data_IF_439823105048
#
_entry.id   IF_439823105048
#
_cell.length_a   1.000
_cell.length_b   1.000
_cell.length_c   1.000
_cell.angle_alpha   90.00
_cell.angle_beta   90.00
_cell.angle_gamma   90.00
#
_symmetry.space_group_name_H-M   'P 1'
#
loop_
_entity.id
_entity.type
_entity.pdbx_description
1 polymer ?
2 non-polymer ?
3 non-polymer ?
4 water ?
#
# COMPACT_ATOMS: atom_id res chain seq x y z
N UNK A 1 -12.31 -4.35 10.30
CA UNK A 1 -12.39 -4.23 11.76
C UNK A 1 -11.83 -5.43 12.51
N UNK A 2 -10.86 -5.11 13.38
CA UNK A 2 -10.24 -6.17 14.19
C UNK A 2 -10.97 -6.10 15.54
N UNK A 3 -10.96 -7.24 16.17
CA UNK A 3 -11.54 -7.36 17.51
C UNK A 3 -10.79 -6.44 18.49
N UNK A 4 -11.54 -5.93 19.45
CA UNK A 4 -11.04 -5.09 20.53
C UNK A 4 -10.82 -5.99 21.73
N UNK A 5 -9.60 -6.20 22.18
CA UNK A 5 -9.36 -7.06 23.34
C UNK A 5 -10.10 -6.55 24.57
N UNK A 6 -10.48 -7.54 25.37
CA UNK A 6 -11.14 -7.32 26.66
C UNK A 6 -10.66 -8.40 27.64
N UNK A 7 -9.92 -8.04 28.68
CA UNK A 7 -9.49 -6.68 29.01
C UNK A 7 -8.61 -6.11 27.91
N UNK A 8 -8.67 -4.79 27.82
CA UNK A 8 -7.95 -4.03 26.83
C UNK A 8 -6.44 -4.05 27.16
N UNK A 9 -5.84 -5.13 26.74
CA UNK A 9 -4.43 -5.40 26.91
C UNK A 9 -3.82 -5.98 25.65
N UNK A 10 -2.50 -5.76 25.52
CA UNK A 10 -1.75 -6.24 24.37
C UNK A 10 -1.76 -7.76 24.37
N UNK A 11 -1.80 -8.36 23.20
CA UNK A 11 -1.68 -9.86 23.13
C UNK A 11 -0.67 -10.13 22.01
N UNK A 12 -0.26 -11.36 21.83
CA UNK A 12 0.78 -11.66 20.81
C UNK A 12 0.32 -11.51 19.37
N UNK A 13 -0.95 -11.32 19.11
CA UNK A 13 -1.46 -11.07 17.76
C UNK A 13 -1.01 -9.71 17.26
N UNK A 14 -0.59 -8.85 18.19
CA UNK A 14 -0.13 -7.49 17.90
C UNK A 14 1.36 -7.46 17.63
N UNK A 15 2.02 -8.59 17.77
CA UNK A 15 3.47 -8.59 17.58
C UNK A 15 3.91 -8.03 16.23
N UNK A 16 4.93 -7.14 16.30
CA UNK A 16 5.49 -6.59 15.09
C UNK A 16 6.83 -7.27 14.77
N UNK A 17 7.42 -7.94 15.73
CA UNK A 17 8.71 -8.61 15.66
C UNK A 17 9.89 -7.68 15.96
N UNK A 18 9.60 -6.45 16.29
CA UNK A 18 10.54 -5.45 16.78
C UNK A 18 10.25 -5.39 18.30
N UNK A 19 11.11 -6.00 19.09
CA UNK A 19 10.86 -6.10 20.54
C UNK A 19 10.71 -4.76 21.19
N UNK A 20 11.48 -3.77 20.86
CA UNK A 20 11.32 -2.44 21.48
C UNK A 20 9.97 -1.86 21.15
N UNK A 21 9.54 -1.99 19.90
CA UNK A 21 8.25 -1.51 19.47
C UNK A 21 7.14 -2.22 20.26
N UNK A 22 7.19 -3.53 20.29
CA UNK A 22 6.17 -4.31 21.01
C UNK A 22 6.11 -3.87 22.48
N UNK A 23 7.26 -3.73 23.12
CA UNK A 23 7.28 -3.30 24.55
C UNK A 23 6.69 -1.93 24.66
N UNK A 24 6.95 -1.03 23.73
CA UNK A 24 6.29 0.29 23.85
C UNK A 24 4.81 0.20 23.65
N UNK A 25 4.38 -0.64 22.70
CA UNK A 25 2.92 -0.78 22.45
C UNK A 25 2.14 -1.21 23.71
N UNK A 26 2.70 -2.11 24.46
CA UNK A 26 2.12 -2.59 25.72
C UNK A 26 1.81 -1.42 26.63
N UNK A 27 2.62 -0.36 26.58
CA UNK A 27 2.42 0.80 27.45
C UNK A 27 1.25 1.59 26.92
N UNK A 28 0.98 1.55 25.62
CA UNK A 28 -0.17 2.33 25.08
C UNK A 28 -1.47 1.59 25.43
N UNK A 29 -1.48 0.27 25.36
CA UNK A 29 -2.67 -0.51 25.76
C UNK A 29 -3.02 -0.17 27.23
N UNK A 30 -1.97 -0.24 28.04
CA UNK A 30 -2.13 0.07 29.48
C UNK A 30 -2.67 1.47 29.69
N UNK A 31 -2.15 2.47 29.03
CA UNK A 31 -2.60 3.87 29.21
C UNK A 31 -4.10 3.99 28.89
N UNK A 32 -4.55 3.31 27.84
CA UNK A 32 -5.97 3.33 27.43
C UNK A 32 -6.79 2.54 28.45
N UNK A 33 -6.29 1.42 28.95
CA UNK A 33 -7.06 0.71 29.98
C UNK A 33 -7.26 1.58 31.23
N UNK A 34 -6.23 2.25 31.73
CA UNK A 34 -6.39 3.13 32.93
C UNK A 34 -7.47 4.17 32.68
N UNK A 35 -7.45 4.82 31.53
CA UNK A 35 -8.44 5.83 31.23
C UNK A 35 -9.84 5.23 31.25
N UNK A 36 -9.94 3.98 30.84
CA UNK A 36 -11.25 3.30 30.79
C UNK A 36 -11.70 3.07 32.24
N UNK A 37 -10.76 2.85 33.14
CA UNK A 37 -11.08 2.68 34.57
C UNK A 37 -11.45 3.98 35.25
N UNK A 38 -10.79 5.06 34.89
CA UNK A 38 -10.97 6.38 35.47
C UNK A 38 -10.39 7.44 34.54
N UNK A 39 -11.27 8.24 34.01
CA UNK A 39 -10.88 9.32 33.08
C UNK A 39 -10.36 10.52 33.87
N UNK A 40 -9.10 10.44 34.29
CA UNK A 40 -8.52 11.60 35.04
C UNK A 40 -7.19 12.04 34.39
N UNK A 41 -6.64 13.10 34.95
CA UNK A 41 -5.40 13.74 34.51
C UNK A 41 -4.21 12.81 34.67
N UNK A 42 -4.11 12.08 35.77
CA UNK A 42 -3.00 11.16 35.93
C UNK A 42 -2.93 10.15 34.78
N UNK A 43 -4.06 9.52 34.59
CA UNK A 43 -4.17 8.51 33.51
C UNK A 43 -3.91 9.11 32.17
N UNK A 44 -4.45 10.31 31.91
CA UNK A 44 -4.18 10.90 30.59
C UNK A 44 -2.69 11.25 30.44
N UNK A 45 -2.06 11.81 31.45
CA UNK A 45 -0.64 12.12 31.45
C UNK A 45 0.16 10.87 31.10
N UNK A 46 -0.15 9.79 31.78
CA UNK A 46 0.57 8.53 31.53
C UNK A 46 0.49 8.10 30.07
N UNK A 47 -0.74 8.05 29.55
CA UNK A 47 -0.91 7.68 28.15
C UNK A 47 -0.22 8.68 27.22
N UNK A 48 -0.45 9.95 27.43
CA UNK A 48 0.12 10.99 26.56
C UNK A 48 1.64 10.93 26.56
N UNK A 49 2.28 10.72 27.68
CA UNK A 49 3.75 10.59 27.73
C UNK A 49 4.16 9.37 26.90
N UNK A 50 3.59 8.20 27.21
CA UNK A 50 3.95 6.98 26.48
C UNK A 50 3.71 7.06 24.99
N UNK A 51 2.65 7.69 24.57
CA UNK A 51 2.31 7.88 23.16
C UNK A 51 3.33 8.77 22.45
N UNK A 52 3.62 9.91 23.07
CA UNK A 52 4.56 10.88 22.51
C UNK A 52 5.91 10.19 22.29
N UNK A 53 6.34 9.48 23.30
CA UNK A 53 7.62 8.78 23.30
C UNK A 53 7.63 7.66 22.25
N UNK A 54 6.58 6.83 22.27
CA UNK A 54 6.54 5.72 21.31
C UNK A 54 6.56 6.27 19.87
N UNK A 55 5.68 7.21 19.57
CA UNK A 55 5.58 7.77 18.22
C UNK A 55 6.92 8.29 17.75
N UNK A 56 7.65 9.01 18.60
CA UNK A 56 8.97 9.54 18.23
C UNK A 56 9.98 8.44 18.00
N UNK A 57 10.04 7.44 18.84
CA UNK A 57 10.98 6.36 18.67
C UNK A 57 10.73 5.60 17.37
N UNK A 58 9.44 5.36 17.14
CA UNK A 58 9.09 4.58 15.97
C UNK A 58 9.41 5.34 14.72
N UNK A 59 9.23 6.64 14.76
CA UNK A 59 9.53 7.56 13.66
C UNK A 59 11.05 7.53 13.40
N UNK A 60 11.79 7.50 14.50
CA UNK A 60 13.25 7.44 14.38
C UNK A 60 13.66 6.13 13.74
N UNK A 61 13.01 5.05 14.11
CA UNK A 61 13.30 3.75 13.48
C UNK A 61 13.02 3.76 12.00
N UNK A 62 11.92 4.36 11.59
CA UNK A 62 11.52 4.51 10.20
C UNK A 62 12.58 5.30 9.42
N UNK A 63 13.02 6.40 9.99
CA UNK A 63 14.01 7.26 9.33
C UNK A 63 15.36 6.58 9.17
N UNK A 64 15.72 5.69 10.04
CA UNK A 64 17.05 5.03 9.99
C UNK A 64 17.26 4.19 8.74
N UNK A 65 16.18 3.78 8.08
CA UNK A 65 16.24 3.02 6.86
C UNK A 65 15.60 3.82 5.73
N UNK A 66 15.32 5.09 5.92
CA UNK A 66 14.68 5.98 4.97
C UNK A 66 13.40 5.37 4.43
N UNK A 67 12.61 4.80 5.33
CA UNK A 67 11.33 4.18 5.04
C UNK A 67 10.47 5.09 4.18
N UNK A 68 10.01 4.54 3.07
CA UNK A 68 9.22 5.28 2.10
C UNK A 68 7.86 5.67 2.65
N UNK A 69 7.34 5.01 3.67
CA UNK A 69 6.00 5.41 4.17
C UNK A 69 6.02 6.34 5.35
N UNK A 70 7.18 6.88 5.69
CA UNK A 70 7.36 7.74 6.87
C UNK A 70 6.37 8.89 6.91
N UNK A 71 6.26 9.69 5.87
CA UNK A 71 5.42 10.90 5.92
C UNK A 71 3.99 10.56 6.29
N UNK A 72 3.44 9.58 5.62
CA UNK A 72 2.04 9.21 5.87
C UNK A 72 1.86 8.72 7.28
N UNK A 73 2.85 7.94 7.73
CA UNK A 73 2.77 7.34 9.10
C UNK A 73 2.86 8.42 10.18
N UNK A 74 3.79 9.33 10.01
CA UNK A 74 3.98 10.42 10.97
C UNK A 74 2.68 11.22 11.07
N UNK A 75 2.04 11.45 9.93
CA UNK A 75 0.77 12.22 9.92
C UNK A 75 -0.29 11.52 10.75
N UNK A 76 -0.42 10.22 10.66
CA UNK A 76 -1.36 9.41 11.43
C UNK A 76 -1.09 9.57 12.93
N UNK A 77 0.17 9.50 13.31
CA UNK A 77 0.62 9.69 14.70
C UNK A 77 0.25 11.07 15.24
N UNK A 78 0.59 12.09 14.48
CA UNK A 78 0.34 13.47 14.86
C UNK A 78 -1.16 13.71 15.07
N UNK A 79 -1.99 13.07 14.25
CA UNK A 79 -3.46 13.21 14.37
C UNK A 79 -3.93 12.61 15.67
N UNK A 80 -3.30 11.51 16.08
CA UNK A 80 -3.70 10.92 17.39
C UNK A 80 -3.24 11.79 18.55
N UNK A 81 -2.02 12.32 18.48
CA UNK A 81 -1.58 13.22 19.59
C UNK A 81 -2.57 14.36 19.75
N UNK A 82 -2.97 14.93 18.62
CA UNK A 82 -3.93 16.05 18.64
C UNK A 82 -5.17 15.67 19.45
N UNK A 83 -5.65 14.46 19.24
CA UNK A 83 -6.83 13.93 19.91
C UNK A 83 -6.56 13.86 21.42
N UNK A 84 -5.38 13.38 21.77
CA UNK A 84 -5.03 13.31 23.19
C UNK A 84 -4.89 14.71 23.76
N UNK A 85 -4.41 15.66 22.97
CA UNK A 85 -4.22 17.03 23.48
C UNK A 85 -5.55 17.79 23.54
N UNK A 86 -6.58 17.28 22.93
CA UNK A 86 -7.91 17.92 22.96
C UNK A 86 -8.89 16.89 23.51
N UNK A 87 -8.41 16.07 24.42
CA UNK A 87 -9.17 14.92 24.97
C UNK A 87 -10.58 15.32 25.42
N UNK A 88 -11.52 14.53 24.91
CA UNK A 88 -12.94 14.68 25.14
C UNK A 88 -13.51 13.49 25.93
N UNK A 89 -12.68 12.56 26.32
CA UNK A 89 -13.06 11.38 27.08
C UNK A 89 -13.60 10.22 26.26
N UNK A 90 -13.46 10.26 24.95
CA UNK A 90 -13.95 9.18 24.07
C UNK A 90 -12.96 8.02 24.09
N UNK A 91 -13.09 7.20 25.10
CA UNK A 91 -12.21 6.03 25.26
C UNK A 91 -12.45 5.01 24.15
N UNK A 92 -13.66 4.93 23.63
CA UNK A 92 -14.00 3.94 22.58
C UNK A 92 -13.22 4.24 21.32
N UNK A 93 -13.15 5.52 21.01
CA UNK A 93 -12.39 5.94 19.84
C UNK A 93 -10.94 5.44 20.02
N UNK A 94 -10.37 5.79 21.16
CA UNK A 94 -8.96 5.45 21.43
C UNK A 94 -8.76 3.95 21.37
N UNK A 95 -9.64 3.14 21.95
CA UNK A 95 -9.49 1.70 21.92
C UNK A 95 -9.42 1.16 20.49
N UNK A 96 -10.29 1.68 19.66
CA UNK A 96 -10.36 1.30 18.25
C UNK A 96 -9.12 1.79 17.49
N UNK A 97 -8.85 3.08 17.69
CA UNK A 97 -7.73 3.73 16.99
C UNK A 97 -6.48 2.88 17.16
N UNK A 98 -6.14 2.54 18.39
CA UNK A 98 -4.87 1.83 18.60
C UNK A 98 -4.87 0.48 17.94
N UNK A 99 -5.90 -0.34 18.09
CA UNK A 99 -5.94 -1.67 17.46
C UNK A 99 -5.74 -1.55 15.95
N UNK A 100 -6.52 -0.73 15.30
CA UNK A 100 -6.45 -0.55 13.83
C UNK A 100 -5.08 0.02 13.42
N UNK A 101 -4.53 0.96 14.15
CA UNK A 101 -3.22 1.54 13.82
C UNK A 101 -2.15 0.48 13.75
N UNK A 102 -2.01 -0.28 14.85
CA UNK A 102 -0.97 -1.30 14.85
C UNK A 102 -1.14 -2.30 13.69
N UNK A 103 -2.30 -2.94 13.65
CA UNK A 103 -2.61 -4.00 12.67
C UNK A 103 -2.69 -3.56 11.26
N UNK A 104 -2.88 -2.30 10.90
CA UNK A 104 -2.82 -1.88 9.50
C UNK A 104 -1.66 -0.95 9.19
N UNK A 105 -1.28 0.01 10.01
CA UNK A 105 -0.21 0.95 9.63
C UNK A 105 1.16 0.48 10.07
N UNK A 106 1.29 0.09 11.33
CA UNK A 106 2.58 -0.42 11.83
C UNK A 106 2.92 -1.71 11.12
N UNK A 107 1.87 -2.54 10.92
CA UNK A 107 2.19 -3.83 10.26
C UNK A 107 2.78 -3.65 8.87
N UNK A 108 2.47 -2.56 8.19
CA UNK A 108 3.02 -2.31 6.84
C UNK A 108 4.53 -2.03 6.89
N UNK A 109 5.16 -1.60 7.98
CA UNK A 109 6.61 -1.36 7.93
C UNK A 109 7.41 -2.62 8.19
N UNK A 110 6.80 -3.71 8.60
CA UNK A 110 7.55 -4.94 8.93
C UNK A 110 8.38 -5.44 7.75
N UNK A 111 9.67 -5.67 8.02
CA UNK A 111 10.62 -6.12 7.00
C UNK A 111 11.25 -5.01 6.20
N UNK A 112 10.79 -3.78 6.38
CA UNK A 112 11.26 -2.61 5.66
C UNK A 112 12.10 -1.66 6.50
N UNK A 113 12.07 -1.86 7.80
CA UNK A 113 12.83 -1.03 8.75
C UNK A 113 13.55 -1.98 9.72
N UNK B 1 18.98 -31.11 9.59
CA UNK B 1 19.91 -31.17 8.41
C UNK B 1 19.34 -30.36 7.24
N UNK B 2 19.98 -29.24 6.97
CA UNK B 2 19.54 -28.25 5.99
C UNK B 2 20.41 -28.22 4.76
N UNK B 3 19.75 -27.86 3.66
CA UNK B 3 20.42 -27.66 2.39
C UNK B 3 21.45 -26.54 2.44
N UNK B 4 22.44 -26.70 1.58
CA UNK B 4 23.49 -25.68 1.49
C UNK B 4 23.15 -24.80 0.31
N UNK B 5 22.95 -23.51 0.51
CA UNK B 5 22.64 -22.66 -0.66
C UNK B 5 23.80 -22.68 -1.63
N UNK B 6 23.48 -22.63 -2.92
CA UNK B 6 24.49 -22.57 -4.00
C UNK B 6 23.97 -21.53 -5.01
N UNK B 7 24.61 -20.40 -5.24
CA UNK B 7 25.89 -19.99 -4.66
C UNK B 7 25.70 -19.80 -3.17
N UNK B 8 26.75 -19.94 -2.43
CA UNK B 8 26.78 -19.80 -0.98
C UNK B 8 26.63 -18.35 -0.54
N UNK B 9 25.38 -18.00 -0.43
CA UNK B 9 24.85 -16.71 -0.07
C UNK B 9 23.58 -16.81 0.76
N UNK B 10 23.46 -15.78 1.60
CA UNK B 10 22.33 -15.69 2.53
C UNK B 10 21.03 -15.69 1.77
N UNK B 11 19.97 -16.23 2.35
CA UNK B 11 18.63 -16.11 1.66
C UNK B 11 17.60 -15.86 2.76
N UNK B 12 16.38 -15.51 2.43
CA UNK B 12 15.37 -15.16 3.47
C UNK B 12 14.93 -16.30 4.34
N UNK B 13 15.32 -17.53 4.01
CA UNK B 13 15.00 -18.70 4.85
C UNK B 13 15.81 -18.66 6.14
N UNK B 14 16.82 -17.82 6.17
CA UNK B 14 17.71 -17.65 7.33
C UNK B 14 17.27 -16.50 8.23
N UNK B 15 16.27 -15.75 7.82
CA UNK B 15 15.83 -14.62 8.61
C UNK B 15 15.58 -15.00 10.05
N UNK B 16 16.07 -14.20 10.95
CA UNK B 16 15.83 -14.38 12.37
C UNK B 16 14.86 -13.31 12.84
N UNK B 17 14.62 -12.31 12.01
CA UNK B 17 13.73 -11.17 12.29
C UNK B 17 14.38 -10.13 13.22
N UNK B 18 15.65 -10.31 13.45
CA UNK B 18 16.55 -9.34 14.12
C UNK B 18 17.38 -8.76 12.95
N UNK B 19 16.99 -7.63 12.40
CA UNK B 19 17.64 -7.08 11.19
C UNK B 19 19.15 -6.94 11.36
N UNK B 20 19.61 -6.55 12.53
CA UNK B 20 21.05 -6.41 12.80
C UNK B 20 21.76 -7.75 12.64
N UNK B 21 21.13 -8.78 13.22
CA UNK B 21 21.62 -10.15 13.17
C UNK B 21 21.63 -10.63 11.72
N UNK B 22 20.50 -10.46 11.02
CA UNK B 22 20.46 -10.89 9.62
C UNK B 22 21.56 -10.23 8.81
N UNK B 23 21.72 -8.92 8.98
CA UNK B 23 22.75 -8.18 8.21
C UNK B 23 24.14 -8.68 8.57
N UNK B 24 24.43 -8.97 9.84
CA UNK B 24 25.75 -9.55 10.13
C UNK B 24 25.93 -10.93 9.54
N UNK B 25 24.86 -11.73 9.55
CA UNK B 25 24.93 -13.10 8.95
C UNK B 25 25.32 -13.05 7.48
N UNK B 26 24.78 -12.14 6.71
CA UNK B 26 25.09 -11.94 5.29
C UNK B 26 26.61 -11.81 5.10
N UNK B 27 27.31 -11.18 6.05
CA UNK B 27 28.75 -11.04 5.97
C UNK B 27 29.46 -12.36 6.23
N UNK B 28 28.91 -13.26 7.03
CA UNK B 28 29.56 -14.56 7.29
C UNK B 28 29.42 -15.42 6.01
N UNK B 29 28.24 -15.39 5.41
CA UNK B 29 28.03 -16.13 4.15
C UNK B 29 29.08 -15.67 3.13
N UNK B 30 29.19 -14.36 2.99
CA UNK B 30 30.14 -13.80 1.98
C UNK B 30 31.56 -14.23 2.31
N UNK B 31 31.93 -14.20 3.57
CA UNK B 31 33.26 -14.58 4.04
C UNK B 31 33.58 -16.01 3.58
N UNK B 32 32.65 -16.92 3.83
CA UNK B 32 32.82 -18.34 3.42
C UNK B 32 32.84 -18.40 1.90
N UNK B 33 32.02 -17.62 1.20
CA UNK B 33 32.07 -17.65 -0.25
C UNK B 33 33.47 -17.28 -0.74
N UNK B 34 34.11 -16.24 -0.26
CA UNK B 34 35.45 -15.85 -0.72
C UNK B 34 36.47 -16.98 -0.56
N UNK B 35 36.46 -17.61 0.57
CA UNK B 35 37.36 -18.70 0.92
C UNK B 35 37.15 -19.84 -0.10
N UNK B 36 35.91 -19.99 -0.47
CA UNK B 36 35.48 -21.02 -1.43
C UNK B 36 36.00 -20.67 -2.82
N UNK B 37 36.42 -19.44 -3.05
CA UNK B 37 36.94 -19.05 -4.36
C UNK B 37 38.46 -19.01 -4.34
N UNK B 38 38.97 -18.55 -3.22
CA UNK B 38 40.41 -18.41 -3.04
C UNK B 38 40.69 -18.53 -1.55
N UNK B 39 41.37 -19.58 -1.23
CA UNK B 39 41.77 -19.88 0.15
C UNK B 39 43.10 -19.17 0.40
N UNK B 40 42.93 -17.89 0.73
CA UNK B 40 44.10 -17.05 1.05
C UNK B 40 43.85 -16.30 2.37
N UNK B 41 44.84 -15.53 2.77
CA UNK B 41 44.83 -14.71 3.96
C UNK B 41 43.87 -13.52 3.91
N UNK B 42 43.75 -12.78 2.83
CA UNK B 42 42.84 -11.64 2.77
C UNK B 42 41.43 -12.13 3.07
N UNK B 43 41.11 -13.23 2.41
CA UNK B 43 39.76 -13.83 2.57
C UNK B 43 39.54 -14.37 3.96
N UNK B 44 40.51 -15.03 4.55
CA UNK B 44 40.32 -15.55 5.92
C UNK B 44 40.23 -14.43 6.94
N UNK B 45 40.92 -13.34 6.74
CA UNK B 45 40.95 -12.21 7.70
C UNK B 45 39.54 -11.58 7.74
N UNK B 46 39.03 -11.47 6.52
CA UNK B 46 37.69 -10.94 6.27
C UNK B 46 36.65 -11.78 6.98
N UNK B 47 36.66 -13.11 6.78
CA UNK B 47 35.72 -13.97 7.49
C UNK B 47 35.95 -13.86 9.00
N UNK B 48 37.18 -13.99 9.43
CA UNK B 48 37.53 -13.97 10.84
C UNK B 48 37.07 -12.71 11.58
N UNK B 49 37.32 -11.54 11.01
CA UNK B 49 36.87 -10.25 11.58
C UNK B 49 35.36 -10.27 11.75
N UNK B 50 34.63 -10.49 10.68
CA UNK B 50 33.17 -10.54 10.66
C UNK B 50 32.61 -11.56 11.65
N UNK B 51 33.25 -12.73 11.73
CA UNK B 51 32.82 -13.77 12.66
C UNK B 51 33.00 -13.30 14.09
N UNK B 52 34.20 -12.83 14.40
CA UNK B 52 34.47 -12.38 15.77
C UNK B 52 33.48 -11.27 16.17
N UNK B 53 33.25 -10.34 15.24
CA UNK B 53 32.36 -9.19 15.56
C UNK B 53 30.95 -9.67 15.74
N UNK B 54 30.49 -10.52 14.78
CA UNK B 54 29.08 -10.99 14.89
C UNK B 54 28.86 -11.77 16.17
N UNK B 55 29.74 -12.69 16.49
CA UNK B 55 29.56 -13.54 17.69
C UNK B 55 29.51 -12.71 18.94
N UNK B 56 30.34 -11.68 19.02
CA UNK B 56 30.30 -10.86 20.25
C UNK B 56 29.02 -10.03 20.31
N UNK B 57 28.62 -9.40 19.25
CA UNK B 57 27.38 -8.62 19.23
C UNK B 57 26.18 -9.48 19.58
N UNK B 58 26.15 -10.68 18.98
CA UNK B 58 25.00 -11.57 19.23
C UNK B 58 24.98 -11.99 20.70
N UNK B 59 26.15 -12.27 21.22
CA UNK B 59 26.33 -12.59 22.63
C UNK B 59 25.86 -11.46 23.51
N UNK B 60 26.15 -10.23 23.18
CA UNK B 60 25.69 -9.07 23.94
C UNK B 60 24.17 -9.00 23.95
N UNK B 61 23.62 -9.23 22.75
CA UNK B 61 22.17 -9.23 22.58
C UNK B 61 21.53 -10.29 23.50
N UNK B 62 22.10 -11.46 23.57
CA UNK B 62 21.60 -12.53 24.43
C UNK B 62 21.68 -12.09 25.89
N UNK B 63 22.80 -11.52 26.28
CA UNK B 63 23.04 -11.06 27.66
C UNK B 63 22.04 -9.98 28.09
N UNK B 64 21.63 -9.11 27.21
CA UNK B 64 20.71 -8.01 27.51
C UNK B 64 19.36 -8.43 28.06
N UNK B 65 18.92 -9.62 27.76
CA UNK B 65 17.66 -10.16 28.24
C UNK B 65 17.94 -11.39 29.13
N UNK B 66 19.16 -11.51 29.55
CA UNK B 66 19.63 -12.62 30.40
C UNK B 66 19.21 -13.97 29.85
N UNK B 67 19.46 -14.18 28.57
CA UNK B 67 19.07 -15.42 27.87
C UNK B 67 19.56 -16.68 28.55
N UNK B 68 18.64 -17.59 28.81
CA UNK B 68 18.91 -18.90 29.45
C UNK B 68 19.87 -19.80 28.68
N UNK B 69 19.88 -19.80 27.39
CA UNK B 69 20.72 -20.61 26.53
C UNK B 69 22.02 -19.97 26.10
N UNK B 70 22.44 -18.95 26.81
CA UNK B 70 23.67 -18.24 26.47
C UNK B 70 24.92 -19.09 26.47
N UNK B 71 25.21 -19.71 27.59
CA UNK B 71 26.46 -20.48 27.82
C UNK B 71 26.71 -21.55 26.79
N UNK B 72 25.68 -22.26 26.38
CA UNK B 72 25.70 -23.30 25.38
C UNK B 72 25.98 -22.65 24.01
N UNK B 73 25.34 -21.50 23.81
CA UNK B 73 25.46 -20.77 22.54
C UNK B 73 26.88 -20.24 22.40
N UNK B 74 27.37 -19.60 23.43
CA UNK B 74 28.73 -19.03 23.43
C UNK B 74 29.76 -20.13 23.23
N UNK B 75 29.50 -21.28 23.83
CA UNK B 75 30.48 -22.42 23.63
C UNK B 75 30.48 -22.83 22.17
N UNK B 76 29.35 -22.85 21.49
CA UNK B 76 29.32 -23.16 20.06
C UNK B 76 30.16 -22.17 19.26
N UNK B 77 30.00 -20.90 19.57
CA UNK B 77 30.70 -19.81 18.86
C UNK B 77 32.21 -19.93 18.98
N UNK B 78 32.63 -20.14 20.22
CA UNK B 78 34.06 -20.21 20.58
C UNK B 78 34.76 -21.36 19.86
N UNK B 79 34.07 -22.46 19.64
CA UNK B 79 34.60 -23.64 18.93
C UNK B 79 34.89 -23.28 17.48
N UNK B 80 33.95 -22.58 16.88
CA UNK B 80 34.09 -22.15 15.48
C UNK B 80 35.20 -21.09 15.37
N UNK B 81 35.29 -20.14 16.27
CA UNK B 81 36.40 -19.16 16.24
C UNK B 81 37.72 -19.96 16.19
N UNK B 82 37.79 -20.93 17.08
CA UNK B 82 38.94 -21.82 17.24
C UNK B 82 39.32 -22.51 15.93
N UNK B 83 38.37 -23.00 15.18
CA UNK B 83 38.61 -23.60 13.86
C UNK B 83 39.18 -22.58 12.89
N UNK B 84 38.70 -21.34 13.01
CA UNK B 84 39.18 -20.28 12.10
C UNK B 84 40.61 -19.90 12.49
N UNK B 85 40.91 -19.96 13.77
CA UNK B 85 42.26 -19.61 14.23
C UNK B 85 43.29 -20.69 13.90
N UNK B 86 42.82 -21.86 13.58
CA UNK B 86 43.67 -23.01 13.17
C UNK B 86 43.17 -23.51 11.82
N UNK B 87 42.82 -22.59 10.92
CA UNK B 87 42.22 -22.91 9.61
C UNK B 87 43.00 -24.06 8.95
N UNK B 88 42.22 -24.95 8.38
CA UNK B 88 42.75 -26.14 7.70
C UNK B 88 42.30 -26.21 6.24
N UNK B 89 41.58 -25.22 5.77
CA UNK B 89 41.11 -25.15 4.39
C UNK B 89 39.85 -25.95 4.16
N UNK B 90 39.30 -26.44 5.26
CA UNK B 90 38.06 -27.25 5.15
C UNK B 90 36.84 -26.33 5.02
N UNK B 91 36.61 -25.91 3.80
CA UNK B 91 35.56 -25.02 3.38
C UNK B 91 34.19 -25.70 3.50
N UNK B 92 34.18 -27.01 3.39
CA UNK B 92 32.90 -27.76 3.42
C UNK B 92 32.33 -27.78 4.84
N UNK B 93 33.24 -27.92 5.77
CA UNK B 93 32.92 -27.89 7.18
C UNK B 93 32.22 -26.56 7.50
N UNK B 94 32.86 -25.50 7.03
CA UNK B 94 32.42 -24.13 7.31
C UNK B 94 31.06 -23.87 6.68
N UNK B 95 30.85 -24.30 5.44
CA UNK B 95 29.57 -24.08 4.75
C UNK B 95 28.41 -24.70 5.54
N UNK B 96 28.73 -25.88 6.05
CA UNK B 96 27.84 -26.70 6.82
C UNK B 96 27.53 -26.14 8.20
N UNK B 97 28.60 -25.84 8.89
CA UNK B 97 28.56 -25.30 10.24
C UNK B 97 27.59 -24.11 10.31
N UNK B 98 27.89 -23.11 9.48
CA UNK B 98 27.09 -21.90 9.51
C UNK B 98 25.61 -22.19 9.27
N UNK B 99 25.29 -22.93 8.25
CA UNK B 99 23.89 -23.25 7.90
C UNK B 99 23.16 -23.86 9.10
N UNK B 100 23.74 -24.85 9.72
CA UNK B 100 23.09 -25.53 10.87
C UNK B 100 23.05 -24.64 12.08
N UNK B 101 24.16 -23.96 12.36
CA UNK B 101 24.21 -23.05 13.51
C UNK B 101 23.04 -22.08 13.50
N UNK B 102 22.88 -21.35 12.39
CA UNK B 102 21.77 -20.38 12.34
C UNK B 102 20.42 -21.06 12.53
N UNK B 103 20.19 -22.09 11.68
CA UNK B 103 18.87 -22.75 11.63
C UNK B 103 18.56 -23.59 12.84
N UNK B 104 19.54 -23.84 13.69
CA UNK B 104 19.23 -24.57 14.89
C UNK B 104 19.52 -23.74 16.14
N UNK B 105 20.69 -23.24 16.37
CA UNK B 105 21.05 -22.53 17.61
C UNK B 105 20.52 -21.12 17.65
N UNK B 106 20.76 -20.35 16.58
CA UNK B 106 20.25 -18.97 16.54
C UNK B 106 18.74 -18.99 16.47
N UNK B 107 18.15 -19.91 15.70
CA UNK B 107 16.65 -19.87 15.62
C UNK B 107 16.00 -20.07 16.98
N UNK B 108 16.69 -20.71 17.86
CA UNK B 108 16.24 -20.97 19.21
C UNK B 108 16.06 -19.71 20.03
N UNK B 109 16.83 -18.65 19.84
CA UNK B 109 16.62 -17.47 20.75
C UNK B 109 15.50 -16.63 20.24
N UNK B 110 14.97 -16.87 19.06
CA UNK B 110 13.95 -15.92 18.54
C UNK B 110 12.79 -15.81 19.50
N UNK B 111 12.34 -14.59 19.76
CA UNK B 111 11.25 -14.32 20.70
C UNK B 111 11.71 -14.27 22.14
N UNK B 112 12.97 -14.60 22.42
CA UNK B 112 13.45 -14.59 23.81
C UNK B 112 14.45 -13.51 24.12
N UNK B 113 14.94 -12.85 23.10
CA UNK B 113 15.93 -11.78 23.22
C UNK B 113 15.48 -10.57 22.40
N UNK C 1 -30.60 24.69 -9.98
CA UNK C 1 -29.11 24.69 -10.16
C UNK C 1 -28.48 23.87 -9.04
N UNK C 2 -27.74 22.84 -9.46
CA UNK C 2 -27.10 21.91 -8.55
C UNK C 2 -25.70 22.39 -8.16
N UNK C 3 -25.27 21.85 -7.03
CA UNK C 3 -23.90 22.08 -6.57
C UNK C 3 -22.93 21.43 -7.55
N UNK C 4 -21.85 22.14 -7.76
CA UNK C 4 -20.72 21.75 -8.60
C UNK C 4 -19.73 21.06 -7.68
N UNK C 5 -19.48 19.78 -7.90
CA UNK C 5 -18.53 19.05 -7.03
C UNK C 5 -17.17 19.73 -7.00
N UNK C 6 -16.50 19.66 -5.88
CA UNK C 6 -15.12 20.19 -5.75
C UNK C 6 -14.35 19.27 -4.79
N UNK C 7 -13.33 18.58 -5.28
CA UNK C 7 -12.83 18.61 -6.65
C UNK C 7 -13.88 18.10 -7.62
N UNK C 8 -13.75 18.53 -8.87
CA UNK C 8 -14.64 18.21 -9.95
C UNK C 8 -14.47 16.76 -10.42
N UNK C 9 -15.06 15.89 -9.66
CA UNK C 9 -15.03 14.44 -9.87
C UNK C 9 -16.43 13.89 -9.55
N UNK C 10 -16.75 12.82 -10.27
CA UNK C 10 -18.04 12.14 -10.16
C UNK C 10 -18.27 11.70 -8.72
N UNK C 11 -19.50 11.69 -8.26
CA UNK C 11 -19.88 11.18 -6.91
C UNK C 11 -21.15 10.35 -7.08
N UNK C 12 -21.53 9.58 -6.09
CA UNK C 12 -22.67 8.65 -6.26
C UNK C 12 -24.00 9.33 -6.41
N UNK C 13 -24.05 10.64 -6.12
CA UNK C 13 -25.31 11.39 -6.33
C UNK C 13 -25.63 11.48 -7.83
N UNK C 14 -24.66 11.13 -8.67
CA UNK C 14 -24.88 11.20 -10.14
C UNK C 14 -25.29 9.84 -10.66
N UNK C 15 -25.31 8.83 -9.82
CA UNK C 15 -25.67 7.48 -10.29
C UNK C 15 -26.96 7.46 -11.07
N UNK C 16 -26.97 6.79 -12.22
CA UNK C 16 -28.09 6.58 -13.08
C UNK C 16 -28.57 5.12 -12.94
N UNK C 17 -27.80 4.26 -12.35
CA UNK C 17 -28.04 2.84 -12.18
C UNK C 17 -27.80 1.97 -13.43
N UNK C 18 -27.18 2.59 -14.42
CA UNK C 18 -26.68 1.95 -15.65
C UNK C 18 -25.15 2.05 -15.48
N UNK C 19 -24.53 0.97 -15.05
CA UNK C 19 -23.11 0.95 -14.72
C UNK C 19 -22.25 1.43 -15.88
N UNK C 20 -22.59 1.01 -17.11
CA UNK C 20 -21.78 1.45 -18.25
C UNK C 20 -21.90 2.97 -18.42
N UNK C 21 -23.07 3.53 -18.23
CA UNK C 21 -23.28 4.98 -18.34
C UNK C 21 -22.54 5.66 -17.19
N UNK C 22 -22.67 5.18 -15.96
CA UNK C 22 -21.97 5.81 -14.84
C UNK C 22 -20.46 5.85 -15.12
N UNK C 23 -19.91 4.73 -15.54
CA UNK C 23 -18.45 4.63 -15.81
C UNK C 23 -18.03 5.58 -16.89
N UNK C 24 -18.87 5.77 -17.90
CA UNK C 24 -18.51 6.76 -18.96
C UNK C 24 -18.60 8.17 -18.44
N UNK C 25 -19.57 8.47 -17.57
CA UNK C 25 -19.72 9.81 -16.97
C UNK C 25 -18.48 10.18 -16.19
N UNK C 26 -17.89 9.23 -15.49
CA UNK C 26 -16.66 9.43 -14.72
C UNK C 26 -15.57 9.98 -15.62
N UNK C 27 -15.49 9.52 -16.88
CA UNK C 27 -14.49 10.00 -17.83
C UNK C 27 -14.79 11.44 -18.26
N UNK C 28 -16.02 11.90 -18.29
CA UNK C 28 -16.37 13.28 -18.65
C UNK C 28 -15.98 14.25 -17.53
N UNK C 29 -16.24 13.88 -16.30
CA UNK C 29 -15.83 14.68 -15.14
C UNK C 29 -14.29 14.80 -15.21
N UNK C 30 -13.58 13.68 -15.39
CA UNK C 30 -12.10 13.72 -15.44
C UNK C 30 -11.61 14.66 -16.54
N UNK C 31 -12.17 14.62 -17.71
CA UNK C 31 -11.74 15.43 -18.84
C UNK C 31 -11.83 16.94 -18.51
N UNK C 32 -12.92 17.28 -17.86
CA UNK C 32 -13.17 18.67 -17.43
C UNK C 32 -12.15 19.02 -16.34
N UNK C 33 -11.94 18.17 -15.37
CA UNK C 33 -10.94 18.42 -14.37
C UNK C 33 -9.58 18.71 -15.06
N UNK C 34 -9.20 17.88 -16.03
CA UNK C 34 -7.92 18.08 -16.71
C UNK C 34 -7.80 19.50 -17.25
N UNK C 35 -8.77 19.93 -18.01
CA UNK C 35 -8.78 21.27 -18.58
C UNK C 35 -8.74 22.35 -17.50
N UNK C 36 -9.37 22.06 -16.37
CA UNK C 36 -9.40 23.05 -15.27
C UNK C 36 -7.96 23.20 -14.76
N UNK C 37 -7.11 22.21 -14.98
CA UNK C 37 -5.72 22.20 -14.58
C UNK C 37 -4.75 22.72 -15.66
N UNK C 38 -5.06 22.51 -16.88
CA UNK C 38 -4.26 22.97 -18.03
C UNK C 38 -5.17 22.94 -19.24
N UNK C 39 -5.57 24.14 -19.62
CA UNK C 39 -6.48 24.13 -20.83
C UNK C 39 -5.56 23.91 -22.00
N UNK C 40 -5.29 22.69 -22.38
CA UNK C 40 -4.39 22.47 -23.56
C UNK C 40 -5.06 21.49 -24.53
N UNK C 41 -4.31 21.21 -25.61
CA UNK C 41 -4.85 20.30 -26.63
C UNK C 41 -4.90 18.87 -26.15
N UNK C 42 -3.98 18.33 -25.39
CA UNK C 42 -4.05 16.93 -24.96
C UNK C 42 -5.32 16.70 -24.13
N UNK C 43 -5.49 17.67 -23.23
CA UNK C 43 -6.64 17.65 -22.31
C UNK C 43 -7.92 17.84 -23.06
N UNK C 44 -7.99 18.73 -24.04
CA UNK C 44 -9.22 18.88 -24.80
C UNK C 44 -9.54 17.60 -25.62
N UNK C 45 -8.55 16.99 -26.20
CA UNK C 45 -8.66 15.79 -27.01
C UNK C 45 -9.24 14.66 -26.15
N UNK C 46 -8.73 14.56 -24.94
CA UNK C 46 -9.20 13.51 -24.02
C UNK C 46 -10.70 13.67 -23.76
N UNK C 47 -11.09 14.90 -23.41
CA UNK C 47 -12.49 15.20 -23.15
C UNK C 47 -13.33 14.99 -24.40
N UNK C 48 -12.92 15.53 -25.52
CA UNK C 48 -13.61 15.43 -26.79
C UNK C 48 -13.86 13.97 -27.17
N UNK C 49 -12.81 13.17 -27.12
CA UNK C 49 -12.97 11.74 -27.43
C UNK C 49 -14.01 11.09 -26.51
N UNK C 50 -13.87 11.19 -25.20
CA UNK C 50 -14.77 10.61 -24.17
C UNK C 50 -16.18 11.09 -24.32
N UNK C 51 -16.34 12.39 -24.62
CA UNK C 51 -17.67 12.95 -24.83
C UNK C 51 -18.35 12.38 -26.07
N UNK C 52 -17.65 12.41 -27.20
CA UNK C 52 -18.26 11.87 -28.45
C UNK C 52 -18.63 10.38 -28.25
N UNK C 53 -17.74 9.61 -27.68
CA UNK C 53 -18.03 8.17 -27.45
C UNK C 53 -19.19 7.99 -26.50
N UNK C 54 -19.23 8.72 -25.38
CA UNK C 54 -20.32 8.56 -24.41
C UNK C 54 -21.67 8.95 -25.03
N UNK C 55 -21.69 10.06 -25.73
CA UNK C 55 -22.97 10.54 -26.29
C UNK C 55 -23.54 9.51 -27.25
N UNK C 56 -22.70 8.97 -28.10
CA UNK C 56 -23.16 7.99 -29.08
C UNK C 56 -23.58 6.72 -28.37
N UNK C 57 -22.83 6.24 -27.41
CA UNK C 57 -23.20 5.02 -26.67
C UNK C 57 -24.55 5.18 -25.99
N UNK C 58 -24.72 6.31 -25.36
CA UNK C 58 -25.99 6.58 -24.63
C UNK C 58 -27.14 6.72 -25.58
N UNK C 59 -26.90 7.37 -26.71
CA UNK C 59 -27.93 7.50 -27.73
C UNK C 59 -28.31 6.11 -28.23
N UNK C 60 -27.32 5.26 -28.38
CA UNK C 60 -27.59 3.86 -28.82
C UNK C 60 -28.51 3.15 -27.84
N UNK C 61 -28.16 3.31 -26.54
CA UNK C 61 -28.98 2.69 -25.50
C UNK C 61 -30.42 3.19 -25.54
N UNK C 62 -30.59 4.49 -25.77
CA UNK C 62 -31.92 5.11 -25.86
C UNK C 62 -32.66 4.54 -27.06
N UNK C 63 -31.99 4.35 -28.19
CA UNK C 63 -32.66 3.80 -29.38
C UNK C 63 -33.04 2.34 -29.24
N UNK C 64 -32.33 1.56 -28.49
CA UNK C 64 -32.64 0.14 -28.26
C UNK C 64 -34.01 -0.09 -27.64
N UNK C 65 -34.56 0.85 -26.91
CA UNK C 65 -35.91 0.77 -26.31
C UNK C 65 -36.87 1.74 -26.96
N UNK C 66 -36.44 2.34 -28.04
CA UNK C 66 -37.24 3.39 -28.74
C UNK C 66 -37.68 4.47 -27.77
N UNK C 67 -36.73 4.99 -27.00
CA UNK C 67 -36.95 6.04 -25.99
C UNK C 67 -37.63 7.24 -26.65
N UNK C 68 -38.74 7.62 -25.99
CA UNK C 68 -39.55 8.74 -26.47
C UNK C 68 -38.85 10.09 -26.37
N UNK C 69 -37.90 10.28 -25.49
CA UNK C 69 -37.20 11.57 -25.33
C UNK C 69 -35.88 11.65 -26.07
N UNK C 70 -35.63 10.79 -27.03
CA UNK C 70 -34.36 10.75 -27.76
C UNK C 70 -34.00 12.03 -28.47
N UNK C 71 -34.90 12.54 -29.30
CA UNK C 71 -34.60 13.71 -30.17
C UNK C 71 -34.15 14.92 -29.40
N UNK C 72 -34.85 15.20 -28.32
CA UNK C 72 -34.52 16.34 -27.45
C UNK C 72 -33.14 16.09 -26.83
N UNK C 73 -32.97 14.84 -26.38
CA UNK C 73 -31.71 14.45 -25.74
C UNK C 73 -30.58 14.57 -26.76
N UNK C 74 -30.77 14.05 -27.96
CA UNK C 74 -29.72 14.13 -28.98
C UNK C 74 -29.35 15.57 -29.32
N UNK C 75 -30.33 16.44 -29.32
CA UNK C 75 -30.08 17.89 -29.59
C UNK C 75 -29.22 18.48 -28.49
N UNK C 76 -29.49 18.14 -27.23
CA UNK C 76 -28.68 18.64 -26.12
C UNK C 76 -27.21 18.22 -26.28
N UNK C 77 -26.99 16.97 -26.68
CA UNK C 77 -25.67 16.39 -26.87
C UNK C 77 -24.86 17.09 -27.97
N UNK C 78 -25.51 17.25 -29.08
CA UNK C 78 -25.02 17.88 -30.31
C UNK C 78 -24.56 19.33 -30.07
N UNK C 79 -25.31 20.04 -29.26
CA UNK C 79 -25.00 21.41 -28.85
C UNK C 79 -23.70 21.42 -28.05
N UNK C 80 -23.51 20.45 -27.15
CA UNK C 80 -22.28 20.43 -26.34
C UNK C 80 -21.08 20.02 -27.18
N UNK C 81 -21.26 19.07 -28.06
CA UNK C 81 -20.16 18.66 -28.96
C UNK C 81 -19.67 19.91 -29.69
N UNK C 82 -20.64 20.69 -30.13
CA UNK C 82 -20.41 21.95 -30.85
C UNK C 82 -19.51 22.89 -30.06
N UNK C 83 -19.82 23.03 -28.78
CA UNK C 83 -19.01 23.86 -27.90
C UNK C 83 -17.57 23.33 -27.88
N UNK C 84 -17.44 22.01 -27.75
CA UNK C 84 -16.06 21.48 -27.67
C UNK C 84 -15.32 21.68 -28.98
N UNK C 85 -16.05 21.66 -30.08
CA UNK C 85 -15.43 21.80 -31.40
C UNK C 85 -15.08 23.27 -31.67
N UNK C 86 -15.62 24.17 -30.91
CA UNK C 86 -15.30 25.61 -31.09
C UNK C 86 -14.92 26.11 -29.70
N UNK C 87 -14.05 25.36 -29.04
CA UNK C 87 -13.67 25.57 -27.64
C UNK C 87 -13.23 27.02 -27.41
N UNK C 88 -13.79 27.61 -26.34
CA UNK C 88 -13.49 29.00 -25.98
C UNK C 88 -12.80 29.12 -24.63
N UNK C 89 -12.42 28.07 -23.98
CA UNK C 89 -11.73 28.03 -22.72
C UNK C 89 -12.57 28.27 -21.50
N UNK C 90 -13.86 28.29 -21.66
CA UNK C 90 -14.82 28.54 -20.58
C UNK C 90 -15.15 27.24 -19.83
N UNK C 91 -14.31 26.98 -18.86
CA UNK C 91 -14.36 25.79 -18.02
C UNK C 91 -15.55 25.86 -17.07
N UNK C 92 -15.93 27.08 -16.77
CA UNK C 92 -17.05 27.24 -15.81
C UNK C 92 -18.33 26.73 -16.43
N UNK C 93 -18.56 27.12 -17.65
CA UNK C 93 -19.68 26.71 -18.48
C UNK C 93 -19.74 25.18 -18.51
N UNK C 94 -18.59 24.63 -18.92
CA UNK C 94 -18.51 23.15 -19.07
C UNK C 94 -18.85 22.44 -17.79
N UNK C 95 -18.27 22.89 -16.69
CA UNK C 95 -18.51 22.28 -15.37
C UNK C 95 -19.99 22.25 -15.04
N UNK C 96 -20.61 23.35 -15.31
CA UNK C 96 -22.03 23.56 -15.09
C UNK C 96 -22.91 22.70 -16.01
N UNK C 97 -22.56 22.73 -17.29
CA UNK C 97 -23.32 21.99 -18.30
C UNK C 97 -23.39 20.53 -17.90
N UNK C 98 -22.26 19.93 -17.58
CA UNK C 98 -22.29 18.48 -17.29
C UNK C 98 -23.13 18.17 -16.07
N UNK C 99 -22.95 18.85 -14.96
CA UNK C 99 -23.80 18.61 -13.77
C UNK C 99 -25.28 18.71 -14.11
N UNK C 100 -25.74 19.74 -14.76
CA UNK C 100 -27.19 19.89 -15.05
C UNK C 100 -27.69 18.86 -16.03
N UNK C 101 -26.87 18.55 -17.05
CA UNK C 101 -27.31 17.55 -18.08
C UNK C 101 -27.60 16.21 -17.48
N UNK C 102 -26.66 15.68 -16.67
CA UNK C 102 -26.89 14.36 -16.10
C UNK C 102 -28.14 14.40 -15.21
N UNK C 103 -28.07 15.34 -14.25
CA UNK C 103 -29.10 15.37 -13.19
C UNK C 103 -30.44 15.82 -13.68
N UNK C 104 -30.54 16.42 -14.85
CA UNK C 104 -31.85 16.78 -15.38
C UNK C 104 -32.19 16.02 -16.66
N UNK C 105 -31.37 15.85 -17.64
CA UNK C 105 -31.72 15.18 -18.90
C UNK C 105 -31.44 13.68 -18.83
N UNK C 106 -30.23 13.29 -18.44
CA UNK C 106 -29.97 11.85 -18.31
C UNK C 106 -30.94 11.26 -17.29
N UNK C 107 -31.10 11.94 -16.15
CA UNK C 107 -32.02 11.35 -15.15
C UNK C 107 -33.41 11.08 -15.68
N UNK C 108 -33.88 11.75 -16.71
CA UNK C 108 -35.19 11.51 -17.28
C UNK C 108 -35.33 10.11 -17.91
N UNK C 109 -34.31 9.47 -18.42
CA UNK C 109 -34.48 8.14 -19.04
C UNK C 109 -34.45 7.04 -18.02
N UNK C 110 -34.15 7.24 -16.76
CA UNK C 110 -34.06 6.10 -15.82
C UNK C 110 -35.33 5.30 -15.76
N UNK C 111 -35.23 3.99 -15.95
CA UNK C 111 -36.38 3.07 -15.93
C UNK C 111 -37.07 2.95 -17.24
N UNK C 112 -36.62 3.73 -18.23
CA UNK C 112 -37.25 3.68 -19.55
C UNK C 112 -36.38 3.08 -20.62
N UNK C 113 -35.13 2.81 -20.33
CA UNK C 113 -34.20 2.23 -21.29
C UNK C 113 -33.39 1.11 -20.63
N UNK D 1 10.11 8.34 -5.31
CA UNK D 1 8.89 7.51 -5.64
C UNK D 1 8.01 8.29 -6.59
N UNK D 2 6.92 7.64 -7.08
CA UNK D 2 6.04 8.39 -7.99
C UNK D 2 5.22 9.39 -7.15
N UNK D 3 4.94 10.48 -7.81
CA UNK D 3 4.02 11.47 -7.22
C UNK D 3 2.60 10.88 -7.16
N UNK D 4 1.92 11.14 -6.07
CA UNK D 4 0.50 10.79 -5.86
C UNK D 4 -0.31 12.02 -6.23
N UNK D 5 -1.13 11.95 -7.28
CA UNK D 5 -1.96 13.10 -7.65
C UNK D 5 -2.85 13.54 -6.49
N UNK D 6 -2.99 14.84 -6.36
CA UNK D 6 -3.86 15.50 -5.39
C UNK D 6 -4.53 16.68 -6.16
N UNK D 7 -5.83 16.62 -6.37
CA UNK D 7 -6.76 15.56 -5.97
C UNK D 7 -6.42 14.27 -6.68
N UNK D 8 -6.83 13.16 -6.11
CA UNK D 8 -6.52 11.83 -6.65
C UNK D 8 -7.40 11.51 -7.86
N UNK D 9 -6.96 11.99 -8.99
CA UNK D 9 -7.63 11.82 -10.27
C UNK D 9 -6.57 11.47 -11.30
N UNK D 10 -7.04 10.79 -12.33
CA UNK D 10 -6.16 10.36 -13.45
C UNK D 10 -5.64 11.61 -14.16
N UNK D 11 -4.42 11.49 -14.69
CA UNK D 11 -3.79 12.57 -15.51
C UNK D 11 -3.13 11.85 -16.72
N UNK D 12 -2.77 12.61 -17.73
CA UNK D 12 -2.20 12.01 -18.95
C UNK D 12 -0.85 11.41 -18.71
N UNK D 13 -0.22 11.57 -17.57
CA UNK D 13 1.07 10.86 -17.37
C UNK D 13 0.77 9.37 -17.24
N UNK D 14 -0.51 9.04 -17.02
CA UNK D 14 -0.81 7.58 -16.82
C UNK D 14 -1.24 6.95 -18.12
N UNK D 15 -1.20 7.70 -19.22
CA UNK D 15 -1.67 7.10 -20.49
C UNK D 15 -0.85 5.87 -20.88
N UNK D 16 -1.55 4.83 -21.31
CA UNK D 16 -1.05 3.60 -21.82
C UNK D 16 -1.18 3.61 -23.37
N UNK D 17 -2.02 4.48 -23.88
CA UNK D 17 -2.36 4.65 -25.29
C UNK D 17 -3.33 3.58 -25.80
N UNK D 18 -3.93 2.86 -24.89
CA UNK D 18 -5.06 1.94 -25.16
C UNK D 18 -6.25 2.70 -24.59
N UNK D 19 -7.04 3.34 -25.42
CA UNK D 19 -8.12 4.20 -24.90
C UNK D 19 -9.08 3.46 -24.00
N UNK D 20 -9.41 2.21 -24.27
CA UNK D 20 -10.32 1.48 -23.40
C UNK D 20 -9.67 1.29 -22.01
N UNK D 21 -8.39 0.97 -21.97
CA UNK D 21 -7.68 0.85 -20.69
C UNK D 21 -7.65 2.18 -19.90
N UNK D 22 -7.23 3.25 -20.57
CA UNK D 22 -7.16 4.56 -19.89
C UNK D 22 -8.51 4.93 -19.31
N UNK D 23 -9.57 4.68 -20.10
CA UNK D 23 -10.94 5.05 -19.59
C UNK D 23 -11.31 4.22 -18.38
N UNK D 24 -10.96 2.94 -18.40
CA UNK D 24 -11.26 2.12 -17.23
C UNK D 24 -10.42 2.59 -16.03
N UNK D 25 -9.19 2.96 -16.31
CA UNK D 25 -8.32 3.46 -15.19
C UNK D 25 -8.91 4.67 -14.51
N UNK D 26 -9.49 5.57 -15.28
CA UNK D 26 -10.12 6.78 -14.70
C UNK D 26 -11.16 6.39 -13.67
N UNK D 27 -11.84 5.25 -13.83
CA UNK D 27 -12.86 4.80 -12.87
C UNK D 27 -12.20 4.30 -11.61
N UNK D 28 -10.97 3.76 -11.70
CA UNK D 28 -10.29 3.24 -10.47
C UNK D 28 -9.80 4.41 -9.60
N UNK D 29 -9.29 5.45 -10.24
CA UNK D 29 -8.90 6.69 -9.53
C UNK D 29 -10.13 7.24 -8.81
N UNK D 30 -11.21 7.37 -9.58
CA UNK D 30 -12.46 7.90 -8.98
C UNK D 30 -12.89 7.04 -7.81
N UNK D 31 -12.80 5.73 -7.92
CA UNK D 31 -13.24 4.82 -6.83
C UNK D 31 -12.48 5.11 -5.52
N UNK D 32 -11.17 5.21 -5.61
CA UNK D 32 -10.29 5.50 -4.48
C UNK D 32 -10.56 6.89 -3.90
N UNK D 33 -10.69 7.88 -4.77
CA UNK D 33 -11.03 9.23 -4.31
C UNK D 33 -12.30 9.16 -3.46
N UNK D 34 -13.32 8.47 -3.91
CA UNK D 34 -14.57 8.35 -3.13
C UNK D 34 -14.28 7.82 -1.75
N UNK D 35 -13.53 6.75 -1.65
CA UNK D 35 -13.20 6.17 -0.35
C UNK D 35 -12.47 7.17 0.54
N UNK D 36 -11.67 8.01 -0.12
CA UNK D 36 -10.88 9.04 0.56
C UNK D 36 -11.83 10.05 1.19
N UNK D 37 -12.94 10.29 0.49
CA UNK D 37 -13.94 11.22 1.05
C UNK D 37 -14.73 10.57 2.16
N UNK D 38 -15.24 9.38 1.97
CA UNK D 38 -16.04 8.67 2.96
C UNK D 38 -15.84 7.18 2.77
N UNK D 39 -15.30 6.59 3.80
CA UNK D 39 -15.05 5.13 3.76
C UNK D 39 -16.36 4.41 4.10
N UNK D 40 -17.16 4.11 3.09
CA UNK D 40 -18.44 3.40 3.30
C UNK D 40 -18.59 2.26 2.29
N UNK D 41 -19.65 1.50 2.42
CA UNK D 41 -19.94 0.36 1.55
C UNK D 41 -20.28 0.79 0.13
N UNK D 42 -21.00 1.86 -0.09
CA UNK D 42 -21.35 2.35 -1.41
C UNK D 42 -20.07 2.58 -2.24
N UNK D 43 -19.19 3.35 -1.60
CA UNK D 43 -17.92 3.72 -2.25
C UNK D 43 -17.07 2.51 -2.49
N UNK D 44 -17.04 1.59 -1.52
CA UNK D 44 -16.24 0.38 -1.68
C UNK D 44 -16.77 -0.49 -2.84
N UNK D 45 -18.06 -0.65 -2.88
CA UNK D 45 -18.77 -1.41 -3.92
C UNK D 45 -18.40 -0.85 -5.29
N UNK D 46 -18.49 0.48 -5.39
CA UNK D 46 -18.16 1.15 -6.65
C UNK D 46 -16.74 0.82 -7.09
N UNK D 47 -15.76 0.97 -6.21
CA UNK D 47 -14.38 0.65 -6.56
C UNK D 47 -14.25 -0.84 -6.88
N UNK D 48 -14.80 -1.70 -6.04
CA UNK D 48 -14.71 -3.15 -6.20
C UNK D 48 -15.29 -3.62 -7.53
N UNK D 49 -16.43 -3.14 -7.94
CA UNK D 49 -17.01 -3.48 -9.24
C UNK D 49 -16.04 -3.06 -10.36
N UNK D 50 -15.66 -1.79 -10.34
CA UNK D 50 -14.78 -1.20 -11.36
C UNK D 50 -13.43 -1.89 -11.44
N UNK D 51 -12.89 -2.28 -10.31
CA UNK D 51 -11.62 -2.99 -10.25
C UNK D 51 -11.80 -4.40 -10.82
N UNK D 52 -12.76 -5.17 -10.39
CA UNK D 52 -13.00 -6.54 -10.90
C UNK D 52 -13.18 -6.50 -12.43
N UNK D 53 -13.97 -5.56 -12.91
CA UNK D 53 -14.23 -5.40 -14.33
C UNK D 53 -12.98 -4.98 -15.10
N UNK D 54 -12.25 -3.96 -14.68
CA UNK D 54 -11.02 -3.56 -15.42
C UNK D 54 -10.00 -4.67 -15.44
N UNK D 55 -9.74 -5.30 -14.30
CA UNK D 55 -8.72 -6.38 -14.23
C UNK D 55 -9.06 -7.52 -15.19
N UNK D 56 -10.31 -7.92 -15.25
CA UNK D 56 -10.70 -8.97 -16.19
C UNK D 56 -10.56 -8.47 -17.63
N UNK D 57 -11.02 -7.31 -17.95
CA UNK D 57 -10.92 -6.80 -19.34
C UNK D 57 -9.47 -6.69 -19.77
N UNK D 58 -8.65 -6.16 -18.88
CA UNK D 58 -7.24 -6.02 -19.20
C UNK D 58 -6.59 -7.37 -19.40
N UNK D 59 -6.93 -8.34 -18.57
CA UNK D 59 -6.42 -9.71 -18.65
C UNK D 59 -6.79 -10.34 -19.99
N UNK D 60 -8.00 -10.09 -20.43
CA UNK D 60 -8.46 -10.58 -21.74
C UNK D 60 -7.63 -10.01 -22.87
N UNK D 61 -7.41 -8.70 -22.85
CA UNK D 61 -6.61 -8.06 -23.90
C UNK D 61 -5.21 -8.65 -23.93
N UNK D 62 -4.64 -8.93 -22.76
CA UNK D 62 -3.33 -9.53 -22.63
C UNK D 62 -3.36 -10.93 -23.28
N UNK D 63 -4.37 -11.71 -23.00
CA UNK D 63 -4.44 -13.07 -23.56
C UNK D 63 -4.61 -13.09 -25.07
N UNK D 64 -5.26 -12.10 -25.63
CA UNK D 64 -5.56 -12.02 -27.06
C UNK D 64 -4.29 -11.97 -27.90
N UNK D 65 -3.20 -11.51 -27.29
CA UNK D 65 -1.90 -11.49 -28.01
C UNK D 65 -0.97 -12.48 -27.30
N UNK D 66 -1.52 -13.35 -26.47
CA UNK D 66 -0.73 -14.34 -25.73
C UNK D 66 0.42 -13.66 -24.99
N UNK D 67 0.15 -12.53 -24.36
CA UNK D 67 1.15 -11.75 -23.61
C UNK D 67 2.02 -12.61 -22.71
N UNK D 68 3.34 -12.49 -22.87
CA UNK D 68 4.29 -13.29 -22.09
C UNK D 68 4.27 -12.93 -20.61
N UNK D 69 3.92 -11.71 -20.23
CA UNK D 69 3.94 -11.37 -18.78
C UNK D 69 2.57 -11.51 -18.14
N UNK D 70 1.66 -12.27 -18.70
CA UNK D 70 0.29 -12.41 -18.15
C UNK D 70 0.24 -12.97 -16.74
N UNK D 71 0.95 -14.07 -16.53
CA UNK D 71 0.85 -14.76 -15.24
C UNK D 71 1.29 -13.84 -14.13
N UNK D 72 2.43 -13.20 -14.26
CA UNK D 72 2.85 -12.30 -13.17
C UNK D 72 1.89 -11.15 -13.00
N UNK D 73 1.29 -10.71 -14.10
CA UNK D 73 0.34 -9.57 -14.04
C UNK D 73 -0.96 -10.01 -13.37
N UNK D 74 -1.47 -11.19 -13.71
CA UNK D 74 -2.74 -11.61 -13.09
C UNK D 74 -2.60 -11.75 -11.57
N UNK D 75 -1.47 -12.22 -11.15
CA UNK D 75 -1.08 -12.41 -9.75
C UNK D 75 -1.11 -11.08 -9.02
N UNK D 76 -0.65 -10.00 -9.59
CA UNK D 76 -0.68 -8.66 -8.97
C UNK D 76 -2.13 -8.18 -8.84
N UNK D 77 -2.95 -8.41 -9.84
CA UNK D 77 -4.36 -8.05 -9.86
C UNK D 77 -5.12 -8.80 -8.76
N UNK D 78 -4.88 -10.09 -8.72
CA UNK D 78 -5.55 -10.97 -7.74
C UNK D 78 -5.28 -10.55 -6.31
N UNK D 79 -4.06 -10.17 -6.00
CA UNK D 79 -3.71 -9.73 -4.63
C UNK D 79 -4.43 -8.46 -4.28
N UNK D 80 -4.59 -7.56 -5.22
CA UNK D 80 -5.29 -6.30 -4.92
C UNK D 80 -6.78 -6.57 -4.71
N UNK D 81 -7.35 -7.49 -5.48
CA UNK D 81 -8.77 -7.87 -5.30
C UNK D 81 -8.91 -8.40 -3.87
N UNK D 82 -7.97 -9.26 -3.51
CA UNK D 82 -8.01 -9.82 -2.14
C UNK D 82 -7.98 -8.69 -1.12
N UNK D 83 -7.17 -7.67 -1.27
CA UNK D 83 -7.17 -6.53 -0.36
C UNK D 83 -8.54 -5.86 -0.32
N UNK D 84 -9.20 -5.65 -1.45
CA UNK D 84 -10.53 -5.02 -1.41
C UNK D 84 -11.56 -5.95 -0.78
N UNK D 85 -11.42 -7.25 -0.94
CA UNK D 85 -12.41 -8.16 -0.33
C UNK D 85 -12.22 -8.22 1.18
N UNK D 86 -11.06 -7.78 1.64
CA UNK D 86 -10.77 -7.77 3.09
C UNK D 86 -10.39 -6.36 3.50
N UNK D 87 -11.09 -5.38 2.98
CA UNK D 87 -10.84 -3.95 3.18
C UNK D 87 -10.51 -3.62 4.65
N UNK D 88 -9.36 -2.96 4.79
CA UNK D 88 -8.83 -2.58 6.11
C UNK D 88 -8.92 -1.08 6.31
N UNK D 89 -9.49 -0.34 5.40
CA UNK D 89 -9.66 1.10 5.53
C UNK D 89 -8.41 1.88 5.14
N UNK D 90 -7.38 1.20 4.70
CA UNK D 90 -6.13 1.88 4.33
C UNK D 90 -6.20 2.46 2.93
N UNK D 91 -6.67 3.69 2.86
CA UNK D 91 -6.79 4.42 1.58
C UNK D 91 -5.42 4.74 1.01
N UNK D 92 -4.49 5.01 1.91
CA UNK D 92 -3.12 5.41 1.50
C UNK D 92 -2.48 4.31 0.68
N UNK D 93 -2.62 3.10 1.18
CA UNK D 93 -2.11 1.90 0.53
C UNK D 93 -2.65 1.85 -0.92
N UNK D 94 -3.97 1.97 -0.97
CA UNK D 94 -4.69 1.92 -2.24
C UNK D 94 -4.23 3.02 -3.19
N UNK D 95 -4.07 4.25 -2.73
CA UNK D 95 -3.64 5.35 -3.62
C UNK D 95 -2.30 5.03 -4.25
N UNK D 96 -1.41 4.58 -3.39
CA UNK D 96 -0.05 4.17 -3.74
C UNK D 96 -0.08 2.97 -4.68
N UNK D 97 -0.85 1.95 -4.32
CA UNK D 97 -0.88 0.73 -5.12
C UNK D 97 -1.22 1.04 -6.56
N UNK D 98 -2.24 1.81 -6.78
CA UNK D 98 -2.70 2.02 -8.17
C UNK D 98 -1.69 2.80 -8.98
N UNK D 99 -1.15 3.85 -8.41
CA UNK D 99 -0.13 4.66 -9.11
C UNK D 99 1.02 3.79 -9.57
N UNK D 100 1.57 3.03 -8.66
CA UNK D 100 2.72 2.17 -8.97
C UNK D 100 2.32 1.07 -9.94
N UNK D 101 1.13 0.48 -9.76
CA UNK D 101 0.69 -0.61 -10.65
C UNK D 101 0.63 -0.15 -12.09
N UNK D 102 0.01 0.95 -12.39
CA UNK D 102 -0.10 1.41 -13.77
C UNK D 102 1.27 1.72 -14.35
N UNK D 103 2.05 2.52 -13.63
CA UNK D 103 3.34 3.02 -14.12
C UNK D 103 4.43 1.99 -14.11
N UNK D 104 4.30 0.85 -13.47
CA UNK D 104 5.35 -0.17 -13.54
C UNK D 104 4.86 -1.44 -14.22
N UNK D 105 3.75 -2.02 -13.86
CA UNK D 105 3.26 -3.28 -14.42
C UNK D 105 2.49 -3.05 -15.71
N UNK D 106 1.50 -2.17 -15.70
CA UNK D 106 0.73 -1.94 -16.93
C UNK D 106 1.66 -1.38 -18.02
N UNK D 107 2.54 -0.46 -17.63
CA UNK D 107 3.42 0.12 -18.70
C UNK D 107 4.23 -0.93 -19.42
N UNK D 108 4.51 -2.05 -18.78
CA UNK D 108 5.28 -3.13 -19.40
C UNK D 108 4.56 -3.76 -20.60
N UNK D 109 3.23 -3.78 -20.67
CA UNK D 109 2.62 -4.46 -21.82
C UNK D 109 2.53 -3.54 -23.01
N UNK D 110 2.89 -2.28 -22.86
CA UNK D 110 2.68 -1.32 -23.99
C UNK D 110 3.39 -1.76 -25.24
N UNK D 111 2.68 -1.83 -26.37
CA UNK D 111 3.33 -2.27 -27.62
C UNK D 111 3.44 -3.76 -27.76
N UNK D 112 2.94 -4.53 -26.81
CA UNK D 112 3.00 -6.01 -26.89
C UNK D 112 1.64 -6.68 -26.98
N UNK D 113 0.60 -5.88 -26.76
CA UNK D 113 -0.80 -6.33 -26.79
C UNK D 113 -1.59 -5.34 -27.64
X LIG E 1 17.87 4.64 13.55
X LIG E 1 17.72 3.47 13.91
X LIG E 1 18.23 5.63 14.74
X LIG F 1 2.74 3.78 14.38
X LIG F 1 3.54 1.71 16.88
X LIG F 1 2.57 3.12 16.42
X LIG G 1 21.59 -5.39 25.05
X LIG G 1 20.64 -5.15 24.31
X LIG G 1 22.92 -4.56 24.78
X LIG H 1 25.09 -17.77 17.01
X LIG H 1 24.32 -15.68 14.52
X LIG H 1 25.58 -16.83 15.19
X LIG I 1 -29.29 -1.24 -27.46
X LIG I 1 -29.25 -1.57 -26.27
X LIG I 1 -28.01 -1.59 -28.31
X LIG J 1 -26.92 12.56 -22.04
X LIG J 1 -24.88 10.78 -20.10
X LIG J 1 -25.06 12.23 -21.22
X LIG K 1 -8.77 -10.17 -27.01
X LIG K 1 -8.65 -9.00 -27.38
X LIG K 1 -10.24 -10.57 -26.60
X LIG L 1 -2.97 -4.15 -14.54
X LIG L 1 -4.70 -1.52 -15.65
X LIG L 1 -4.36 -2.60 -14.24
#
# INVERSE_FOLDING_TARGET
GFPIPDPYCWDISFRTFYTIIDDEHKTLFNGILLLSQADNADHLNELRRCTGKHFLNEQQLMQSSQYAGYAEHKKAHDDFIHKLDTWDGDVTYAKNWLVNHIKTIDFKYRGKI
GFPIPDPYCWDISFRTFYTIIDDEHKTLFNGILLLSQADNADHLNELRRCTGKHFLNEQQLMQSSQYAGYAEHKKAHDDFIHKLDTWDGDVTYAKNWLVNHIKTIDFKYRGKI
GFPIPDPYCWDISFRTFYTIIDDEHKTLFNGILLLSQADNADHLNELRRCTGKHFLNEQQLMQSSQYAGYAEHKKAHDDFIHKLDTWDGDVTYAKNWLVNHIKTIDFKYRGKI
GFPIPDPYCWDISFRTFYTIIDDEHKTLFNGILLLSQADNADHLNELRRCTGKHFLNEQQLMQSSQYAGYAEHKKAHDDFIHKLDTWDGDVTYAKNWLVNHIKTIDFKYRGKI
ACE C O CH3
FEO FE1 FE2 O
ACE C O CH3
FEO FE1 FE2 O
ACE C O CH3
FEO FE1 FE2 O
ACE C O CH3
FEO FE1 FE2 O
#
